data_IF_118484427140
#
_entry.id   IF_118484427140
#
_cell.length_a   1.000
_cell.length_b   1.000
_cell.length_c   1.000
_cell.angle_alpha   90.00
_cell.angle_beta   90.00
_cell.angle_gamma   90.00
#
_symmetry.space_group_name_H-M   'P 1'
#
loop_
_entity.id
_entity.type
_entity.pdbx_description
1 polymer ?
#
# COMPACT_ATOMS: atom_id res chain seq x y z
N UNK A 1 1.87 48.85 -60.81
CA UNK A 1 3.12 47.75 -60.13
C UNK A 1 2.57 47.41 -58.86
N UNK A 2 1.17 46.54 -58.85
CA UNK A 2 1.37 44.67 -58.69
C UNK A 2 2.81 44.94 -57.15
N UNK A 3 2.46 44.69 -56.00
CA UNK A 3 1.70 43.14 -55.82
C UNK A 3 1.84 43.33 -54.11
N UNK A 4 1.00 42.62 -53.73
CA UNK A 4 0.88 42.03 -52.68
C UNK A 4 1.22 41.89 -51.04
N UNK A 5 0.42 41.66 -50.51
CA UNK A 5 0.84 41.07 -49.00
C UNK A 5 1.60 41.63 -47.94
N UNK A 6 1.76 41.35 -46.89
CA UNK A 6 0.74 40.52 -45.76
C UNK A 6 -0.22 40.65 -44.21
N UNK A 7 -1.26 40.74 -43.95
CA UNK A 7 -1.81 40.95 -42.67
C UNK A 7 -1.19 39.36 -41.99
N UNK A 8 -0.49 39.72 -40.99
CA UNK A 8 -0.60 38.72 -39.76
C UNK A 8 -0.95 39.12 -39.05
N UNK A 9 -2.42 38.29 -38.58
CA UNK A 9 -2.92 38.38 -37.33
C UNK A 9 -2.06 37.22 -36.30
N UNK A 10 -1.19 37.85 -34.83
CA UNK A 10 -0.83 37.50 -33.82
C UNK A 10 -1.92 36.41 -33.42
N UNK A 11 -2.15 35.12 -34.12
CA UNK A 11 -2.97 34.47 -33.28
C UNK A 11 -1.74 33.69 -32.15
N UNK A 12 -2.00 34.33 -30.90
CA UNK A 12 -1.58 34.00 -29.74
C UNK A 12 -2.64 32.51 -29.33
N UNK A 13 -2.27 31.41 -29.57
CA UNK A 13 -2.75 29.97 -29.39
C UNK A 13 -2.23 29.86 -28.11
N UNK A 14 -2.81 30.24 -26.66
CA UNK A 14 -2.86 29.56 -25.89
C UNK A 14 -3.14 27.90 -26.13
N UNK A 15 -2.02 27.54 -25.80
CA UNK A 15 -2.15 26.23 -25.27
C UNK A 15 -2.08 25.97 -23.90
N UNK A 16 -3.63 25.94 -24.02
CA UNK A 16 -4.54 24.89 -23.00
C UNK A 16 -4.12 23.35 -23.48
N UNK A 17 -2.99 23.42 -22.12
CA UNK A 17 -2.29 21.85 -22.15
C UNK A 17 -4.10 21.09 -21.84
N UNK A 18 -4.74 19.94 -22.52
CA UNK A 18 -5.48 19.47 -22.09
C UNK A 18 -5.26 18.76 -20.49
N UNK A 19 -6.08 18.89 -19.86
CA UNK A 19 -6.13 18.17 -18.71
C UNK A 19 -6.42 17.10 -18.88
N UNK A 20 -5.58 15.87 -18.94
CA UNK A 20 -6.26 14.63 -19.76
C UNK A 20 -6.83 14.27 -18.07
N UNK A 21 -8.21 14.31 -18.52
CA UNK A 21 -8.65 13.42 -17.08
C UNK A 21 -8.28 12.07 -16.94
N UNK A 22 -7.40 11.99 -15.83
CA UNK A 22 -7.15 10.96 -14.86
C UNK A 22 -7.19 11.80 -14.03
N UNK A 23 -7.41 10.97 -13.07
CA UNK A 23 -7.65 11.24 -11.46
C UNK A 23 -6.51 11.43 -11.05
N UNK A 24 -6.11 12.33 -9.93
CA UNK A 24 -4.32 12.59 -9.27
C UNK A 24 -4.45 11.15 -8.69
N UNK A 25 -3.46 10.42 -9.03
CA UNK A 25 -3.12 9.27 -8.31
C UNK A 25 -2.78 9.90 -6.59
N UNK A 26 -3.26 9.21 -5.31
CA UNK A 26 -3.50 10.00 -4.25
C UNK A 26 -2.58 8.31 -3.31
N UNK A 27 -1.76 8.92 -2.66
CA UNK A 27 -0.92 8.70 -1.44
C UNK A 27 -1.18 9.13 -0.35
N UNK A 28 -2.06 8.48 0.53
CA UNK A 28 -2.74 9.01 1.69
C UNK A 28 -1.42 7.67 2.95
N UNK A 29 -1.20 8.38 3.68
CA UNK A 29 -0.57 7.74 4.98
C UNK A 29 -0.72 8.25 6.67
N UNK A 30 -1.08 7.41 7.18
CA UNK A 30 -1.17 7.86 8.92
C UNK A 30 0.27 7.65 9.37
N UNK A 31 0.93 6.68 8.87
CA UNK A 31 2.42 6.47 9.45
C UNK A 31 3.34 7.65 8.74
N UNK A 32 4.06 8.48 9.53
CA UNK A 32 5.14 9.29 9.15
C UNK A 32 6.31 8.27 8.37
N UNK A 33 6.85 8.81 7.15
CA UNK A 33 7.33 8.47 6.42
C UNK A 33 7.61 7.47 5.43
N UNK A 34 6.28 6.80 5.37
CA UNK A 34 5.95 5.88 4.70
C UNK A 34 4.70 6.28 3.10
N UNK A 35 5.13 6.52 2.06
CA UNK A 35 4.21 6.83 1.14
C UNK A 35 4.33 5.99 0.14
N UNK A 36 2.96 5.65 -1.07
CA UNK A 36 2.88 4.99 -2.03
C UNK A 36 3.98 5.85 -3.45
N UNK A 37 4.38 5.00 -4.34
CA UNK A 37 4.59 6.04 -5.75
C UNK A 37 4.90 4.91 -6.61
N UNK A 38 4.78 5.62 -7.81
CA UNK A 38 5.38 4.48 -9.34
C UNK A 38 6.56 4.49 -8.91
N UNK A 39 7.07 2.95 -9.45
CA UNK A 39 8.39 2.46 -10.29
C UNK A 39 8.85 2.99 -11.41
N UNK A 40 9.96 3.35 -11.45
CA UNK A 40 10.27 3.60 -13.17
C UNK A 40 10.32 2.85 -13.53
N UNK A 41 10.25 2.98 -15.10
CA UNK A 41 10.30 4.09 -16.11
C UNK A 41 9.21 5.00 -15.56
N UNK A 42 8.44 4.47 -15.29
CA UNK A 42 6.80 5.39 -15.16
C UNK A 42 6.69 6.26 -14.19
N UNK A 43 7.48 6.86 -13.86
CA UNK A 43 8.17 8.09 -12.34
C UNK A 43 6.94 9.35 -12.66
N UNK A 44 5.63 9.06 -13.09
CA UNK A 44 4.70 10.12 -12.85
C UNK A 44 4.47 10.51 -11.06
N UNK A 45 4.38 11.83 -11.32
CA UNK A 45 4.20 12.21 -10.11
C UNK A 45 2.97 11.61 -9.45
N UNK A 46 2.99 11.19 -7.90
CA UNK A 46 1.71 10.99 -7.09
C UNK A 46 1.60 11.98 -6.12
N UNK A 47 0.22 12.41 -5.35
CA UNK A 47 0.53 13.43 -4.80
C UNK A 47 -0.14 12.32 -3.07
N UNK A 48 1.26 12.71 -2.49
CA UNK A 48 1.52 12.04 -1.08
C UNK A 48 0.84 13.42 -0.33
N UNK A 49 0.18 12.71 0.81
CA UNK A 49 -0.55 13.07 1.86
C UNK A 49 -0.76 12.57 3.35
N UNK A 50 -0.40 13.31 4.20
CA UNK A 50 -0.68 12.71 5.65
C UNK A 50 -1.25 13.60 6.21
N UNK A 51 -1.85 12.44 7.50
CA UNK A 51 -2.72 13.03 8.54
C UNK A 51 -1.98 14.54 9.84
N UNK A 52 -0.56 14.43 9.61
CA UNK A 52 0.13 15.17 10.05
C UNK A 52 0.80 15.97 9.14
N UNK A 53 0.59 17.17 8.86
CA UNK A 53 1.32 18.30 8.14
C UNK A 53 3.07 18.33 8.20
N UNK A 54 3.40 18.12 9.19
CA UNK A 54 4.85 18.09 9.38
C UNK A 54 5.62 16.92 9.17
N UNK A 55 4.67 15.91 8.59
CA UNK A 55 5.28 14.61 7.64
C UNK A 55 5.60 14.93 6.53
N UNK A 56 4.45 16.07 5.41
CA UNK A 56 4.29 16.59 4.51
C UNK A 56 6.09 17.54 3.92
N UNK A 57 6.17 18.18 5.18
CA UNK A 57 7.44 18.79 5.23
C UNK A 57 8.63 18.17 5.28
N UNK A 58 8.30 17.21 6.25
CA UNK A 58 9.45 15.96 6.48
C UNK A 58 10.12 15.18 5.12
N UNK A 59 8.94 14.89 4.18
CA UNK A 59 8.77 13.86 3.07
C UNK A 59 9.78 15.04 2.14
N UNK A 60 9.23 16.27 1.73
CA UNK A 60 9.86 17.09 1.06
C UNK A 60 11.37 17.28 1.03
N UNK A 61 11.52 17.52 2.51
CA UNK A 61 13.22 18.14 3.02
C UNK A 61 13.86 16.76 2.70
N UNK A 62 13.40 15.51 2.49
CA UNK A 62 14.20 14.07 2.62
C UNK A 62 14.77 14.09 1.38
N UNK A 63 13.75 14.24 0.80
CA UNK A 63 13.62 14.28 -1.02
C UNK A 63 14.68 15.18 -1.80
N UNK A 64 14.76 16.27 -1.30
CA UNK A 64 15.24 17.68 -1.69
C UNK A 64 16.55 17.47 -1.59
N UNK A 65 17.16 16.73 -0.41
CA UNK A 65 18.22 16.51 0.27
C UNK A 65 19.25 15.95 -0.35
N UNK A 66 18.12 14.92 -1.08
CA UNK A 66 18.90 13.61 -2.00
C UNK A 66 18.86 12.49 -1.44
N UNK A 67 18.04 12.26 -0.39
CA UNK A 67 18.68 11.07 0.75
C UNK A 67 17.82 9.95 0.22
N UNK A 68 18.03 9.20 0.86
CA UNK A 68 17.69 7.70 -0.01
C UNK A 68 16.51 7.17 0.46
N UNK A 69 15.16 6.68 -0.51
CA UNK A 69 13.82 6.41 -0.36
C UNK A 69 14.27 4.57 -0.37
N UNK A 70 13.52 3.70 0.53
CA UNK A 70 13.99 2.69 0.03
C UNK A 70 12.07 1.62 0.18
N UNK A 71 11.95 1.12 -1.08
CA UNK A 71 10.74 0.30 -1.84
C UNK A 71 10.76 -1.05 -0.80
N UNK A 72 9.68 -0.81 0.21
CA UNK A 72 9.87 -2.13 1.06
C UNK A 72 9.33 -3.84 0.04
N UNK A 73 8.53 -3.42 -0.65
CA UNK A 73 8.46 -5.24 -0.92
C UNK A 73 9.83 -5.45 -1.60
N UNK A 74 10.22 -4.50 -2.39
CA UNK A 74 12.40 -5.46 -2.54
C UNK A 74 13.06 -5.47 -1.76
N UNK A 75 12.93 -3.99 -0.91
CA UNK A 75 14.10 -3.44 -0.01
C UNK A 75 15.23 -3.15 -0.81
N UNK A 76 14.95 -2.35 -1.72
CA UNK A 76 15.58 -1.71 -2.89
C UNK A 76 16.02 -0.18 -2.52
N UNK A 77 16.61 0.25 -2.94
CA UNK A 77 17.23 2.25 -2.83
C UNK A 77 17.15 2.42 -3.77
N UNK A 78 16.39 3.71 -3.51
CA UNK A 78 15.93 4.73 -4.83
C UNK A 78 16.04 6.26 -4.36
N UNK A 79 16.00 7.20 -4.77
CA UNK A 79 16.15 8.37 -4.47
C UNK A 79 14.34 8.97 -5.23
N UNK A 80 14.24 10.15 -4.57
CA UNK A 80 12.58 11.01 -4.69
C UNK A 80 12.79 12.43 -4.80
N UNK A 81 12.27 12.99 -5.69
CA UNK A 81 12.24 14.53 -5.64
C UNK A 81 10.72 15.03 -5.47
N UNK A 82 10.41 15.98 -4.40
CA UNK A 82 9.29 16.01 -3.32
C UNK A 82 9.15 17.53 -4.12
N UNK A 83 8.22 17.95 -4.92
CA UNK A 83 7.22 19.26 -5.33
C UNK A 83 6.33 19.71 -4.18
N UNK A 84 5.74 20.86 -3.63
CA UNK A 84 4.90 21.33 -2.80
C UNK A 84 4.05 22.18 -3.73
N UNK A 85 2.76 21.27 -3.97
CA UNK A 85 1.28 22.19 -4.48
C UNK A 85 0.96 22.42 -3.54
N UNK A 86 1.26 24.34 -4.11
CA UNK A 86 0.38 25.35 -2.75
C UNK A 86 -1.13 25.51 -3.28
N UNK A 87 -2.55 24.61 -2.85
CA UNK A 87 -3.84 24.84 -2.93
C UNK A 87 -3.93 26.24 -2.78
N UNK A 88 -4.99 26.90 -3.44
CA UNK A 88 -5.35 28.17 -3.54
C UNK A 88 -5.98 28.63 -2.32
N UNK A 89 -5.94 29.99 -1.87
CA UNK A 89 -6.34 30.60 -0.26
C UNK A 89 -7.68 30.26 -0.35
N UNK A 90 -8.30 29.69 0.48
CA UNK A 90 -9.50 29.19 0.70
C UNK A 90 -10.06 27.75 0.54
N UNK A 91 -9.12 26.62 -0.25
CA UNK A 91 -9.71 25.35 -0.80
C UNK A 91 -9.31 24.74 1.07
N UNK A 92 -10.02 24.18 1.13
CA UNK A 92 -9.86 22.83 2.73
C UNK A 92 -9.07 21.60 2.23
N UNK A 93 -8.30 21.75 1.50
CA UNK A 93 -7.29 20.83 0.72
C UNK A 93 -5.71 21.08 1.70
N UNK A 94 -6.00 19.59 2.63
CA UNK A 94 -5.03 19.58 3.36
C UNK A 94 -2.87 19.95 2.49
N UNK A 95 -2.02 20.21 3.19
CA UNK A 95 -0.94 19.99 2.14
C UNK A 95 -0.34 18.77 1.96
N UNK A 96 -0.21 18.75 0.26
CA UNK A 96 -0.23 17.83 -0.44
C UNK A 96 1.34 18.11 -1.58
N UNK A 97 2.03 17.09 -1.41
CA UNK A 97 3.12 17.14 -2.23
C UNK A 97 3.28 16.23 -2.60
N UNK A 98 3.55 16.21 -4.42
CA UNK A 98 4.10 15.54 -5.78
C UNK A 98 5.36 14.99 -5.23
N UNK A 99 5.16 13.91 -5.62
CA UNK A 99 6.80 12.86 -4.91
C UNK A 99 6.85 11.74 -6.04
N UNK A 100 7.88 11.91 -7.04
CA UNK A 100 8.77 11.16 -7.64
C UNK A 100 9.81 10.38 -7.21
N UNK A 101 9.71 8.98 -7.96
CA UNK A 101 11.28 8.16 -7.25
C UNK A 101 11.77 7.64 -8.57
N UNK A 102 13.17 7.94 -8.21
CA UNK A 102 13.92 7.45 -9.56
C UNK A 102 14.85 6.50 -8.93
N UNK A 103 15.61 5.36 -9.51
CA UNK A 103 16.59 4.22 -8.66
C UNK A 103 16.25 3.10 -10.23
N UNK A 104 16.23 1.92 -9.74
CA UNK A 104 16.99 0.78 -10.81
C UNK A 104 14.77 0.90 -11.24
N UNK A 105 15.20 0.65 -12.30
CA UNK A 105 14.09 0.48 -13.86
C UNK A 105 13.48 -0.72 -12.87
N UNK A 106 12.07 -1.27 -12.73
CA UNK A 106 11.13 -2.15 -12.92
C UNK A 106 11.70 -3.40 -14.42
N UNK A 107 11.36 -4.40 -14.18
CA UNK A 107 11.61 -5.72 -14.52
C UNK A 107 10.48 -6.00 -16.04
N UNK A 108 9.54 -4.97 -15.82
CA UNK A 108 8.38 -5.01 -16.33
C UNK A 108 7.71 -3.86 -17.33
N UNK A 109 7.10 -4.51 -18.29
CA UNK A 109 6.79 -3.08 -19.31
C UNK A 109 5.64 -2.82 -18.66
N UNK A 110 4.83 -3.32 -17.51
CA UNK A 110 3.23 -2.52 -17.35
C UNK A 110 3.47 -2.08 -15.70
N UNK A 111 3.40 -1.10 -15.78
CA UNK A 111 2.99 0.12 -14.85
C UNK A 111 3.39 -0.72 -13.25
N UNK A 112 3.63 -0.14 -12.48
CA UNK A 112 3.69 -0.69 -10.67
C UNK A 112 4.47 0.07 -9.50
N UNK A 113 3.81 -0.26 -8.80
CA UNK A 113 3.88 0.92 -7.38
C UNK A 113 4.47 0.03 -6.77
N UNK A 114 5.12 1.02 -5.49
CA UNK A 114 6.19 0.13 -4.32
C UNK A 114 5.13 1.50 -3.42
N UNK A 115 5.48 0.71 -2.05
CA UNK A 115 5.72 1.55 -0.97
C UNK A 115 6.69 1.34 -0.65
N UNK A 116 7.31 3.17 -0.27
CA UNK A 116 8.29 3.94 0.13
C UNK A 116 8.20 3.89 2.04
N UNK A 117 9.58 3.76 2.32
CA UNK A 117 10.54 3.75 3.35
C UNK A 117 11.24 5.42 3.30
N UNK A 118 11.16 6.53 3.92
CA UNK A 118 12.36 6.84 4.23
C UNK A 118 13.40 6.63 4.95
N UNK A 119 13.49 5.68 5.58
CA UNK A 119 13.96 4.62 6.76
C UNK A 119 14.64 3.35 6.18
N UNK A 120 15.51 2.67 6.03
CA UNK A 120 15.79 1.15 5.84
C UNK A 120 14.74 0.17 6.53
N UNK A 121 14.30 -0.80 5.63
CA UNK A 121 13.62 -1.85 6.64
C UNK A 121 14.42 -2.57 7.08
N UNK A 122 14.52 -3.05 8.59
CA UNK A 122 14.89 -3.77 9.19
C UNK A 122 14.79 -4.98 9.18
N UNK A 123 13.45 -5.79 8.56
CA UNK A 123 12.73 -6.81 7.93
C UNK A 123 13.13 -6.83 6.29
N UNK A 124 13.81 -6.84 5.42
CA UNK A 124 13.38 -6.57 3.83
C UNK A 124 12.71 -7.40 3.23
N UNK A 125 12.71 -8.79 3.45
CA UNK A 125 11.38 -10.00 3.32
C UNK A 125 11.28 -10.77 4.22
N UNK A 126 10.02 -11.11 3.94
CA UNK A 126 9.31 -12.04 4.66
C UNK A 126 9.11 -13.43 4.53
N UNK A 127 8.86 -14.40 5.23
CA UNK A 127 9.01 -15.71 5.19
C UNK A 127 7.54 -15.81 4.53
N UNK A 128 7.28 -15.88 3.49
CA UNK A 128 5.59 -16.58 3.23
C UNK A 128 5.29 -17.93 2.84
N UNK A 129 4.62 -18.66 3.58
CA UNK A 129 4.40 -20.14 3.46
C UNK A 129 3.28 -20.85 3.30
N UNK A 130 2.69 -21.85 3.09
CA UNK A 130 1.46 -22.66 3.23
C UNK A 130 1.75 -22.69 4.82
N UNK A 131 0.53 -22.66 5.35
CA UNK A 131 0.11 -22.98 7.02
C UNK A 131 0.50 -24.23 6.99
N UNK A 132 1.65 -24.09 8.08
CA UNK A 132 2.06 -25.68 9.04
C UNK A 132 1.01 -26.72 9.37
N UNK A 133 0.17 -28.17 8.98
CA UNK A 133 -0.57 -29.16 9.64
C UNK A 133 -0.71 -28.22 11.14
N UNK A 134 0.19 -28.29 12.17
CA UNK A 134 0.21 -28.44 13.30
C UNK A 134 -0.41 -26.85 13.66
N UNK A 135 0.49 -26.19 13.26
CA UNK A 135 -0.18 -24.72 13.53
C UNK A 135 -1.91 -24.77 12.79
N UNK A 136 -2.23 -25.14 11.82
CA UNK A 136 -3.64 -25.49 11.36
C UNK A 136 -4.59 -25.77 12.00
N UNK A 137 -4.32 -26.76 12.76
CA UNK A 137 -4.84 -27.86 13.49
C UNK A 137 -5.37 -27.29 14.69
N UNK A 138 -4.45 -26.78 15.57
CA UNK A 138 -4.31 -25.16 16.48
C UNK A 138 -5.23 -24.26 16.25
N UNK A 139 -4.93 -23.55 15.17
CA UNK A 139 -5.93 -22.41 14.76
C UNK A 139 -7.30 -22.92 14.68
N UNK A 140 -7.93 -23.72 14.26
CA UNK A 140 -9.20 -24.20 13.77
C UNK A 140 -9.78 -24.90 15.21
N UNK A 141 -8.64 -25.64 16.10
CA UNK A 141 -9.11 -25.90 17.30
C UNK A 141 -9.28 -24.20 18.69
N UNK A 142 -8.69 -23.10 18.29
CA UNK A 142 -8.79 -21.86 18.84
C UNK A 142 -10.47 -21.43 17.94
N UNK A 143 -10.93 -21.60 17.42
CA UNK A 143 -11.67 -20.74 16.36
C UNK A 143 -13.22 -21.97 16.74
N UNK A 144 -13.09 -23.53 16.78
CA UNK A 144 -13.71 -24.01 17.48
C UNK A 144 -14.04 -23.69 19.28
N UNK A 145 -13.46 -23.52 19.79
CA UNK A 145 -13.30 -22.97 21.24
C UNK A 145 -14.31 -22.05 21.53
N UNK A 146 -14.61 -21.14 20.48
CA UNK A 146 -15.48 -20.10 20.80
C UNK A 146 -16.91 -19.91 19.41
N UNK A 147 -17.29 -20.88 19.36
CA UNK A 147 -18.86 -20.60 18.13
C UNK A 147 -19.16 -19.80 18.47
N UNK A 148 -19.61 -19.21 19.47
CA UNK A 148 -20.48 -18.00 20.08
C UNK A 148 -20.25 -16.87 18.87
N UNK A 149 -18.55 -16.18 18.96
CA UNK A 149 -17.47 -15.30 18.25
C UNK A 149 -17.36 -16.25 17.20
N UNK A 150 -16.98 -17.39 16.74
CA UNK A 150 -16.35 -17.52 15.50
C UNK A 150 -17.07 -18.67 14.57
N UNK A 151 -18.60 -18.66 14.77
CA UNK A 151 -19.55 -19.70 14.06
C UNK A 151 -19.87 -19.61 12.97
N UNK A 152 -19.76 -18.14 12.55
CA UNK A 152 -20.11 -17.40 11.23
C UNK A 152 -18.68 -17.48 10.44
N UNK A 153 -17.99 -17.18 11.14
CA UNK A 153 -16.24 -17.18 10.68
C UNK A 153 -15.74 -18.41 10.23
N UNK A 154 -15.97 -19.74 10.83
CA UNK A 154 -15.62 -20.90 10.56
C UNK A 154 -16.16 -21.24 9.13
N UNK A 155 -17.21 -21.03 9.09
CA UNK A 155 -17.85 -21.87 7.62
C UNK A 155 -17.44 -20.89 6.51
N UNK A 156 -16.66 -19.56 6.45
CA UNK A 156 -16.22 -18.93 5.67
C UNK A 156 -14.84 -19.42 5.13
N UNK A 157 -14.00 -19.72 5.88
CA UNK A 157 -12.97 -20.03 5.94
C UNK A 157 -12.38 -21.61 5.14
N UNK A 158 -11.36 -20.51 4.09
CA UNK A 158 -10.50 -22.19 2.80
C UNK A 158 -9.56 -21.50 3.44
N UNK A 159 -9.02 -23.17 4.17
CA UNK A 159 -7.85 -23.84 4.55
C UNK A 159 -6.95 -24.13 4.12
N UNK A 160 -7.32 -24.46 2.68
CA UNK A 160 -6.10 -24.95 1.84
C UNK A 160 -5.67 -23.61 1.04
N UNK A 161 -6.04 -22.36 1.49
CA UNK A 161 -5.50 -21.08 0.92
C UNK A 161 -4.55 -20.61 1.96
N UNK A 162 -4.65 -21.16 2.86
CA UNK A 162 -3.98 -20.35 4.55
C UNK A 162 -2.68 -20.31 4.40
N UNK A 163 -2.02 -19.17 4.34
CA UNK A 163 -0.57 -18.84 4.71
C UNK A 163 -0.37 -18.41 6.18
N UNK A 164 1.19 -19.13 6.02
CA UNK A 164 1.85 -18.32 7.56
C UNK A 164 3.02 -17.46 6.84
N UNK A 165 3.06 -16.41 7.70
CA UNK A 165 3.89 -15.02 7.54
C UNK A 165 4.90 -15.21 8.44
N UNK A 166 6.32 -15.03 8.51
CA UNK A 166 7.10 -14.74 9.68
C UNK A 166 8.69 -13.98 9.15
N UNK A 167 9.11 -13.38 10.33
CA UNK A 167 10.48 -13.42 9.94
C UNK A 167 11.53 -14.06 9.08
N UNK A 168 12.61 -13.56 8.64
CA UNK A 168 13.72 -14.77 8.09
C UNK A 168 14.56 -14.99 9.22
N UNK A 169 14.77 -15.87 9.97
CA UNK A 169 15.47 -16.63 10.90
C UNK A 169 15.32 -16.09 11.99
N UNK A 170 13.70 -16.02 12.16
CA UNK A 170 13.27 -15.71 13.42
C UNK A 170 13.82 -16.72 14.58
N UNK A 171 14.26 -15.85 16.04
CA UNK A 171 14.03 -16.91 16.88
C UNK A 171 13.29 -17.91 17.23
N UNK A 172 13.52 -19.01 17.99
CA UNK A 172 12.81 -20.05 18.43
C UNK A 172 11.33 -19.08 19.51
N UNK A 173 9.93 -19.32 18.96
CA UNK A 173 8.79 -18.42 19.72
C UNK A 173 8.66 -17.28 19.10
N UNK A 174 8.94 -17.01 17.76
CA UNK A 174 8.90 -15.59 16.80
C UNK A 174 7.33 -15.33 16.61
N UNK A 175 6.33 -13.91 16.22
CA UNK A 175 5.21 -14.47 16.33
C UNK A 175 5.28 -14.83 14.84
N UNK A 176 4.01 -15.04 14.99
CA UNK A 176 3.67 -16.08 13.11
C UNK A 176 1.90 -14.85 12.76
N UNK A 177 1.60 -14.75 11.88
CA UNK A 177 0.85 -14.02 11.48
C UNK A 177 0.02 -15.11 10.15
N UNK A 178 -0.89 -15.53 10.54
CA UNK A 178 -1.81 -16.64 9.64
C UNK A 178 -3.04 -15.74 8.79
N UNK A 179 -2.80 -15.82 7.65
CA UNK A 179 -3.52 -15.40 6.87
C UNK A 179 -4.21 -16.27 6.23
N UNK A 180 -6.08 -16.57 6.53
CA UNK A 180 -6.81 -17.46 5.77
C UNK A 180 -7.99 -16.64 4.90
N UNK A 181 -7.89 -17.01 3.82
CA UNK A 181 -8.96 -16.60 2.94
C UNK A 181 -9.92 -16.90 3.28
N UNK A 182 -11.36 -16.26 3.13
CA UNK A 182 -12.46 -16.72 3.76
C UNK A 182 -13.38 -16.17 2.68
N UNK A 183 -14.79 -15.79 2.65
CA UNK A 183 -15.79 -15.72 1.49
C UNK A 183 -15.41 -14.43 0.72
N UNK A 184 -15.65 -14.61 -0.72
CA UNK A 184 -15.91 -13.75 -1.53
C UNK A 184 -16.94 -12.98 -1.49
N UNK A 185 -17.17 -11.76 -0.79
CA UNK A 185 -17.68 -10.83 -1.53
C UNK A 185 -18.14 -10.01 -2.64
N UNK A 186 -19.24 -10.04 -3.31
CA UNK A 186 -19.39 -9.48 -4.86
C UNK A 186 -20.70 -8.44 -4.72
N UNK A 187 -20.38 -7.20 -5.62
CA UNK A 187 -21.68 -6.12 -5.47
C UNK A 187 -21.63 -5.87 -6.95
N UNK A 188 -22.65 -6.54 -7.73
CA UNK A 188 -22.87 -6.22 -9.39
C UNK A 188 -23.39 -5.04 -9.32
N UNK A 189 -23.89 -4.21 -8.38
CA UNK A 189 -23.70 -2.44 -8.62
C UNK A 189 -22.83 -1.32 -8.78
N UNK A 190 -22.21 -2.14 -8.31
CA UNK A 190 -20.42 -1.04 -8.27
C UNK A 190 -19.67 -1.70 -8.83
N UNK A 191 -19.49 -3.06 -9.64
CA UNK A 191 -18.85 -3.86 -9.88
C UNK A 191 -17.80 -4.40 -9.41
N UNK A 192 -17.87 -4.50 -8.01
CA UNK A 192 -16.85 -4.99 -7.03
C UNK A 192 -16.81 -6.38 -7.12
N UNK A 193 -15.91 -7.07 -6.88
CA UNK A 193 -15.31 -8.22 -6.23
C UNK A 193 -13.86 -8.44 -5.88
N UNK A 194 -14.52 -9.17 -4.14
CA UNK A 194 -12.86 -9.09 -3.40
C UNK A 194 -13.01 -10.70 -2.24
N UNK A 195 -11.93 -10.99 -2.66
CA UNK A 195 -12.03 -12.17 -1.25
C UNK A 195 -11.23 -11.65 0.10
N UNK A 196 -12.17 -11.90 0.79
CA UNK A 196 -12.14 -11.25 2.02
C UNK A 196 -10.82 -12.06 2.66
N UNK A 197 -9.98 -11.59 3.60
CA UNK A 197 -8.93 -12.28 4.34
C UNK A 197 -8.90 -12.41 5.71
N UNK A 198 -9.28 -13.18 6.65
CA UNK A 198 -9.03 -13.59 7.92
C UNK A 198 -7.56 -13.41 8.19
N UNK A 199 -7.14 -12.50 9.34
CA UNK A 199 -5.56 -12.31 9.93
C UNK A 199 -5.92 -12.85 11.62
N UNK A 200 -4.85 -13.75 11.69
CA UNK A 200 -4.38 -14.14 13.13
C UNK A 200 -3.26 -14.23 13.54
N UNK A 201 -2.56 -13.98 15.00
CA UNK A 201 -1.84 -13.71 15.27
C UNK A 201 -1.18 -14.94 16.63
N UNK A 202 0.23 -15.87 15.68
CA UNK A 202 0.15 -16.46 16.82
C UNK A 202 1.04 -16.37 17.60
N UNK A 203 1.19 -16.10 19.10
CA UNK A 203 2.63 -15.47 20.36
C UNK A 203 3.35 -16.53 19.81
N UNK A 204 4.59 -16.66 20.75
CA UNK A 204 5.71 -17.16 20.86
C UNK A 204 5.20 -18.31 21.53
N UNK A 205 4.27 -18.24 22.59
CA UNK A 205 3.80 -19.56 23.68
C UNK A 205 2.50 -20.00 22.78
N UNK A 206 2.41 -20.20 21.41
CA UNK A 206 1.25 -20.90 20.64
C UNK A 206 0.27 -20.54 20.79
N UNK A 207 -0.39 -19.26 21.47
CA UNK A 207 -1.48 -18.79 21.59
C UNK A 207 -2.41 -18.14 20.54
N UNK A 208 -3.46 -18.10 19.99
CA UNK A 208 -3.63 -17.57 18.81
C UNK A 208 -4.44 -16.36 18.99
N UNK A 209 -4.46 -15.33 18.33
CA UNK A 209 -5.68 -14.23 18.17
C UNK A 209 -5.96 -13.49 17.39
N UNK A 210 -7.14 -13.43 17.06
CA UNK A 210 -7.91 -13.10 15.49
C UNK A 210 -8.05 -11.78 15.71
N UNK A 211 -6.97 -11.50 14.61
CA UNK A 211 -6.62 -9.66 14.42
C UNK A 211 -8.01 -8.52 13.35
N UNK A 212 -8.92 -9.57 12.71
CA UNK A 212 -9.79 -8.94 11.73
C UNK A 212 -10.09 -9.25 10.48
N UNK A 213 -10.36 -8.92 9.64
CA UNK A 213 -10.32 -8.94 8.53
C UNK A 213 -10.06 -7.91 7.36
N UNK A 214 -9.39 -8.44 6.46
CA UNK A 214 -8.84 -7.34 5.38
C UNK A 214 -9.23 -7.49 3.88
N UNK A 215 -9.60 -6.68 3.33
CA UNK A 215 -10.61 -6.14 2.32
C UNK A 215 -10.49 -7.35 0.76
N UNK A 216 -9.20 -7.53 1.00
CA UNK A 216 -8.60 -7.89 -0.61
C UNK A 216 -7.46 -9.07 -0.43
N UNK A 217 -6.59 -9.31 -1.30
CA UNK A 217 -5.69 -10.30 -1.36
C UNK A 217 -4.34 -9.64 -0.24
N UNK A 218 -3.89 -9.85 0.29
CA UNK A 218 -2.63 -9.64 0.93
C UNK A 218 -1.20 -9.87 -0.07
N UNK A 219 -0.87 -9.07 -1.81
CA UNK A 219 0.02 -8.87 -1.92
C UNK A 219 1.52 -9.00 -1.33
N UNK A 220 1.76 -8.22 -0.57
CA UNK A 220 2.63 -7.93 -0.15
C UNK A 220 3.10 -7.80 1.35
N UNK A 221 4.12 -8.41 2.12
CA UNK A 221 4.15 -8.17 3.47
C UNK A 221 5.83 -7.27 3.79
N UNK A 222 5.84 -5.78 4.73
CA UNK A 222 6.34 -5.19 4.70
C UNK A 222 7.04 -4.87 5.87
N UNK A 223 7.79 -4.36 5.81
CA UNK A 223 8.18 -3.56 7.45
C UNK A 223 7.80 -2.40 7.66
N UNK A 224 6.86 -2.22 8.29
CA UNK A 224 6.37 -0.38 9.17
C UNK A 224 7.18 0.04 9.79
N UNK A 225 7.15 -0.96 10.76
CA UNK A 225 7.30 -0.04 12.23
C UNK A 225 8.72 -1.20 12.80
N UNK A 226 9.44 -1.64 12.12
CA UNK A 226 10.34 -2.88 12.30
C UNK A 226 10.08 -3.69 13.60
N UNK A 227 8.80 -4.36 14.07
CA UNK A 227 8.87 -5.24 14.71
C UNK A 227 8.18 -6.62 14.31
N UNK A 228 8.44 -7.36 14.93
CA UNK A 228 8.29 -9.11 14.01
C UNK A 228 6.77 -9.24 13.75
N UNK A 229 6.17 -8.51 13.49
CA UNK A 229 4.78 -8.75 12.45
C UNK A 229 4.80 -7.86 11.15
N UNK A 230 4.15 -8.44 10.11
CA UNK A 230 4.36 -7.80 9.06
C UNK A 230 3.44 -6.44 8.87
N UNK A 231 3.38 -5.61 8.06
CA UNK A 231 2.01 -4.57 7.50
C UNK A 231 2.11 -5.21 6.67
N UNK A 232 0.57 -5.55 5.96
CA UNK A 232 -0.23 -6.29 5.14
C UNK A 232 -0.32 -5.02 4.11
N UNK A 233 0.05 -5.17 2.86
CA UNK A 233 0.01 -4.36 1.59
C UNK A 233 -1.27 -5.22 0.56
N UNK A 234 -2.34 -4.87 0.71
CA UNK A 234 -3.58 -5.27 0.35
C UNK A 234 -4.26 -4.89 -0.81
N UNK A 235 -4.43 -5.54 -1.70
CA UNK A 235 -5.19 -5.05 -3.10
C UNK A 235 -6.22 -5.62 -3.40
N UNK A 236 -7.06 -4.65 -3.79
CA UNK A 236 -8.88 -4.95 -3.93
C UNK A 236 -8.95 -4.21 -5.20
N UNK A 237 -10.22 -5.80 -6.43
CA UNK A 237 -10.15 -5.67 -7.45
C UNK A 237 -11.59 -4.33 -7.81
N UNK A 238 -10.79 -3.14 -8.30
CA UNK A 238 -11.40 -2.24 -8.85
C UNK A 238 -10.79 -1.84 -9.99
N UNK A 239 -11.50 -0.65 -10.80
CA UNK A 239 -11.22 -0.08 -12.02
C UNK A 239 -10.29 0.64 -11.14
N UNK A 240 -8.55 0.63 -11.91
CA UNK A 240 -7.62 1.39 -11.68
C UNK A 240 -6.64 0.59 -10.25
N UNK A 241 -6.51 1.56 -9.20
CA UNK A 241 -5.54 1.06 -8.12
C UNK A 241 -6.43 0.68 -7.18
N UNK A 242 -6.49 0.23 -6.66
CA UNK A 242 -7.22 0.01 -4.86
C UNK A 242 -6.23 -0.60 -3.95
N UNK A 243 -5.04 0.14 -3.78
CA UNK A 243 -4.36 -0.45 -2.24
C UNK A 243 -4.30 0.05 -0.96
N UNK A 244 -4.10 -0.62 0.07
CA UNK A 244 -4.25 -0.68 1.40
C UNK A 244 -3.37 -0.86 1.96
N UNK A 245 -2.64 -0.32 3.05
CA UNK A 245 -1.48 -0.83 3.82
C UNK A 245 -2.22 -1.12 5.40
N UNK A 246 -2.15 -2.28 5.91
CA UNK A 246 -2.74 -2.75 7.15
C UNK A 246 -1.71 -2.60 8.61
N UNK A 247 -1.41 -2.25 9.36
CA UNK A 247 -0.51 -2.69 10.67
C UNK A 247 -1.42 -3.54 11.78
N UNK A 248 -0.70 -4.43 12.06
CA UNK A 248 -0.86 -6.00 12.93
C UNK A 248 -0.37 -5.11 14.19
N UNK A 249 0.29 -4.51 14.61
CA UNK A 249 1.25 -3.74 15.90
C UNK A 249 -0.08 -3.12 16.64
N UNK A 250 -0.96 -3.60 17.57
CA UNK A 250 -1.68 -3.47 18.44
C UNK A 250 -3.03 -3.36 18.13
N UNK A 251 -2.90 -4.28 16.88
CA UNK A 251 -4.55 -4.58 16.33
C UNK A 251 -4.40 -4.34 15.08
N UNK A 252 -5.31 -5.14 14.14
CA UNK A 252 -5.66 -5.10 12.85
C UNK A 252 -6.21 -3.45 12.78
N UNK A 253 -5.31 -2.99 11.48
CA UNK A 253 -5.84 -1.01 11.20
C UNK A 253 -5.04 -0.86 9.92
N UNK A 254 -5.82 -0.51 9.04
CA UNK A 254 -5.77 0.66 8.06
C UNK A 254 -4.79 1.59 8.24
N UNK A 255 -3.56 1.81 8.04
CA UNK A 255 -2.37 3.13 8.46
C UNK A 255 -2.00 3.80 6.83
N UNK A 256 -2.80 3.13 5.84
CA UNK A 256 -1.70 4.01 4.40
C UNK A 256 -3.43 3.54 2.93
N UNK A 257 -3.22 4.28 1.59
CA UNK A 257 -4.18 4.19 0.67
C UNK A 257 -3.06 4.17 -0.18
N UNK A 258 -3.13 3.44 -1.51
CA UNK A 258 -3.04 3.96 -2.78
C UNK A 258 -4.00 3.78 -3.54
N UNK A 259 -4.80 5.10 -4.26
CA UNK A 259 -5.32 4.72 -5.43
C UNK A 259 -5.73 5.94 -5.95
N UNK A 260 -6.52 5.56 -7.46
CA UNK A 260 -6.61 6.55 -8.30
C UNK A 260 -7.71 5.73 -9.81
N UNK A 261 -8.35 6.76 -10.59
CA UNK A 261 -8.76 5.35 -11.45
C UNK A 261 -7.75 6.56 -13.10
#
# INVERSE_FOLDING_TARGET
MLLTRLLVPLLVLSCAWPAIAGTEKESHSTLGGLFFAFLPPDADQVMARFDDKAQVQRLVQHCNMGKAVFALQAGAKYQCQAEVFKTQPGADDGDVTGVTVQGPARQSDRRQYALFSLAPPATPRWDVRKIDPDHRTELQAYIQSDTRRFGGLSRQLQWDGARSIQQPRSAPGARTTVVVPGKVVRDAAVFYQAQRHHVFVRSSQGAFAYMGEVPGTPESHVDIDGNDLPGLVVSEGCDGWCISLWRLTGGLRQVGRFGGH
#
